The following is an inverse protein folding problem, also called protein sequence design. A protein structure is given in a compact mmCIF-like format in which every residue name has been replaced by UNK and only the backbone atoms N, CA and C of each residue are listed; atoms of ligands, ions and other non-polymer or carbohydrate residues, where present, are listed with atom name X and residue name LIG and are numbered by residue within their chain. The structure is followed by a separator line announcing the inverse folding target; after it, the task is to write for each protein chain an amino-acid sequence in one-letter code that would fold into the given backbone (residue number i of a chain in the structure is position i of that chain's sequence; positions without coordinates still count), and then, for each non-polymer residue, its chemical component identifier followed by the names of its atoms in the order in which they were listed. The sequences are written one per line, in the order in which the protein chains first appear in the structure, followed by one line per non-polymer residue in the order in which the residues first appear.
data_IF_310352826300
#
_entry.id   IF_310352826300
#
_cell.length_a   1.000
_cell.length_b   1.000
_cell.length_c   1.000
_cell.angle_alpha   90.00
_cell.angle_beta   90.00
_cell.angle_gamma   90.00
#
_symmetry.space_group_name_H-M   'P 1'
#
loop_
_entity.id
_entity.type
_entity.pdbx_description
1 polymer ?
#
# COMPACT_ATOMS: atom_id res chain seq x y z
N UNK A 1 -6.99 4.86 -20.30
CA UNK A 1 -8.39 4.50 -19.95
C UNK A 1 -8.72 4.81 -18.25
N UNK A 2 -9.89 5.95 -18.01
CA UNK A 2 -9.66 6.28 -16.87
C UNK A 2 -10.42 4.95 -15.95
N UNK A 3 -10.86 3.76 -17.04
CA UNK A 3 -11.57 2.96 -16.13
C UNK A 3 -10.39 1.40 -15.73
N UNK A 4 -9.38 2.13 -15.75
CA UNK A 4 -8.43 1.07 -15.22
C UNK A 4 -7.49 1.28 -13.73
N UNK A 5 -8.25 2.39 -13.17
CA UNK A 5 -7.72 2.44 -11.98
C UNK A 5 -7.18 4.44 -11.61
N UNK A 6 -6.75 4.50 -10.82
CA UNK A 6 -6.09 5.72 -11.01
C UNK A 6 -4.87 6.04 -11.59
N UNK A 7 -4.44 6.80 -12.38
CA UNK A 7 -3.71 7.22 -13.35
C UNK A 7 -2.78 7.56 -12.28
N UNK A 8 -1.25 7.32 -11.88
CA UNK A 8 0.00 7.95 -11.28
C UNK A 8 0.96 8.22 -12.56
N UNK A 9 2.08 8.83 -11.99
CA UNK A 9 3.45 8.47 -12.80
C UNK A 9 4.13 8.11 -11.91
N UNK A 10 5.55 7.85 -12.06
CA UNK A 10 6.20 7.51 -11.40
C UNK A 10 6.53 8.32 -10.38
N UNK A 11 6.91 9.82 -10.88
CA UNK A 11 7.62 10.75 -9.78
C UNK A 11 6.56 10.85 -8.25
N UNK A 12 5.32 10.89 -8.88
CA UNK A 12 4.12 10.97 -7.63
C UNK A 12 4.30 9.87 -6.98
N UNK A 13 5.20 8.98 -6.78
CA UNK A 13 4.59 7.50 -5.97
C UNK A 13 6.21 7.12 -5.69
N UNK A 14 7.22 7.77 -6.62
CA UNK A 14 8.89 7.37 -6.44
C UNK A 14 9.24 7.28 -4.86
N UNK A 15 8.99 8.17 -4.19
CA UNK A 15 9.29 7.79 -2.64
C UNK A 15 7.91 7.09 -1.53
N UNK A 16 7.43 6.63 -1.95
CA UNK A 16 6.81 5.10 -1.31
C UNK A 16 7.53 4.40 -0.85
N UNK A 17 7.64 3.73 0.30
CA UNK A 17 7.77 2.58 0.65
C UNK A 17 7.52 1.34 0.57
N UNK A 18 5.97 1.62 0.93
CA UNK A 18 4.87 0.69 0.38
C UNK A 18 3.38 1.25 -0.20
N UNK A 19 2.97 0.53 -1.24
CA UNK A 19 1.70 0.91 -1.89
C UNK A 19 0.86 -0.45 -2.02
N UNK A 20 -0.25 0.14 -1.82
CA UNK A 20 -1.69 -1.27 -1.13
C UNK A 20 -2.86 -0.49 -2.46
N UNK A 21 -2.78 -1.49 -3.30
CA UNK A 21 -3.87 -1.69 -4.17
C UNK A 21 -5.47 -2.26 -3.66
N UNK A 22 -6.47 -2.24 -3.39
CA UNK A 22 -7.46 -2.85 -2.99
C UNK A 22 -8.28 -3.11 -3.93
N UNK A 23 -8.83 -4.13 -3.93
CA UNK A 23 -9.80 -4.68 -4.58
C UNK A 23 -11.19 -3.81 -4.48
N UNK A 24 -12.14 -4.00 -5.31
CA UNK A 24 -13.47 -3.44 -5.65
C UNK A 24 -14.30 -4.40 -6.16
N UNK A 25 -15.45 -4.55 -5.41
CA UNK A 25 -16.15 -5.46 -5.48
C UNK A 25 -16.90 -5.87 -6.96
N UNK A 26 -17.30 -4.76 -7.94
CA UNK A 26 -17.88 -4.65 -9.15
C UNK A 26 -16.33 -4.61 -9.96
N UNK A 27 -15.23 -4.27 -9.91
CA UNK A 27 -14.10 -4.15 -10.46
C UNK A 27 -12.90 -5.07 -10.55
N UNK A 28 -12.93 -5.69 -11.33
CA UNK A 28 -12.02 -6.87 -11.78
C UNK A 28 -10.86 -6.08 -12.37
N UNK A 29 -10.41 -5.25 -12.51
CA UNK A 29 -9.11 -4.97 -13.02
C UNK A 29 -7.66 -5.48 -12.65
N UNK A 30 -6.93 -6.22 -13.52
CA UNK A 30 -5.68 -6.76 -12.72
C UNK A 30 -5.37 -5.56 -12.45
N UNK A 31 -4.24 -5.63 -11.56
CA UNK A 31 -3.14 -4.51 -10.72
C UNK A 31 -2.39 -4.23 -11.47
N UNK A 32 -2.06 -2.79 -10.98
CA UNK A 32 -1.09 -2.05 -12.49
C UNK A 32 0.16 -2.84 -12.64
N UNK A 33 -0.09 -3.94 -14.19
CA UNK A 33 0.72 -4.30 -14.65
C UNK A 33 1.61 -3.31 -15.71
N UNK A 34 3.16 -3.22 -15.11
CA UNK A 34 3.40 -2.55 -16.79
C UNK A 34 5.17 -3.19 -16.33
N UNK A 35 5.87 -3.46 -17.19
CA UNK A 35 7.46 -3.78 -16.92
C UNK A 35 8.18 -2.91 -16.34
N UNK A 36 8.30 -1.45 -16.81
CA UNK A 36 8.53 -0.42 -16.20
C UNK A 36 8.54 0.15 -14.56
N UNK A 37 6.91 -0.20 -14.43
CA UNK A 37 6.47 0.45 -13.32
C UNK A 37 6.94 -1.20 -11.96
N UNK A 38 7.04 -2.06 -12.76
CA UNK A 38 7.37 -3.35 -11.51
C UNK A 38 9.16 -3.23 -11.07
N UNK A 39 9.88 -2.86 -12.80
CA UNK A 39 11.46 -2.66 -12.30
C UNK A 39 11.27 -1.89 -11.54
N UNK A 40 10.85 -0.81 -11.25
CA UNK A 40 11.02 0.72 -10.71
C UNK A 40 10.38 0.08 -9.11
N UNK A 41 10.04 -0.50 -8.91
CA UNK A 41 9.06 -1.35 -7.50
C UNK A 41 10.06 -1.99 -6.54
N UNK A 42 10.88 -2.97 -7.80
CA UNK A 42 11.88 -4.03 -7.29
C UNK A 42 13.09 -3.19 -7.36
N UNK A 43 13.36 -2.23 -8.04
CA UNK A 43 15.06 -1.15 -8.07
C UNK A 43 14.95 -0.71 -6.98
N UNK A 44 13.94 0.02 -6.76
CA UNK A 44 14.22 1.14 -5.26
C UNK A 44 13.44 0.58 -4.13
N UNK A 45 13.16 -1.08 -3.85
CA UNK A 45 12.84 -1.65 -2.48
C UNK A 45 10.95 -1.28 -2.44
N UNK A 46 10.17 -1.10 -2.98
CA UNK A 46 9.22 -0.80 -3.02
C UNK A 46 8.46 -1.81 -2.96
N UNK A 47 7.73 -2.02 -1.35
CA UNK A 47 6.66 -3.05 -0.99
C UNK A 47 5.57 -2.51 -2.13
N UNK A 48 5.21 -3.59 -2.66
CA UNK A 48 3.56 -3.84 -3.32
C UNK A 48 2.75 -4.55 -2.96
N UNK A 49 1.37 -4.49 -2.39
CA UNK A 49 0.51 -5.11 -1.88
C UNK A 49 -0.77 -4.95 -2.19
N UNK A 50 -1.25 -6.32 -3.40
CA UNK A 50 -2.46 -6.46 -3.62
C UNK A 50 -3.43 -7.12 -2.66
N UNK A 51 -4.73 -6.52 -1.87
CA UNK A 51 -5.33 -6.75 -1.03
C UNK A 51 -7.13 -6.67 -1.54
N UNK A 52 -7.42 -7.93 -1.50
CA UNK A 52 -9.17 -8.20 -2.43
C UNK A 52 -9.47 -9.18 -1.38
N UNK A 53 -10.66 -8.16 -0.12
CA UNK A 53 -11.64 -8.38 0.49
C UNK A 53 -12.88 -9.15 0.32
N UNK A 54 -13.05 -9.47 -1.13
CA UNK A 54 -13.96 -10.01 -1.86
C UNK A 54 -13.29 -11.58 -2.24
N UNK A 55 -11.95 -11.88 -2.28
CA UNK A 55 -11.54 -12.93 -2.17
C UNK A 55 -10.81 -13.73 -0.87
N UNK A 56 -11.81 -14.91 -1.01
CA UNK A 56 -11.20 -15.91 0.52
C UNK A 56 -9.72 -15.84 0.43
N UNK A 57 -9.26 -15.84 2.24
CA UNK A 57 -7.36 -15.64 2.09
C UNK A 57 -6.57 -14.73 1.73
N UNK A 58 -7.21 -13.33 0.47
CA UNK A 58 -6.03 -12.59 0.19
C UNK A 58 -5.73 -11.71 1.17
N UNK A 59 -5.65 -11.19 2.33
CA UNK A 59 -5.69 -10.73 3.47
C UNK A 59 -6.32 -9.66 3.49
N UNK A 60 -6.46 -8.48 4.72
CA UNK A 60 -7.27 -7.52 5.03
C UNK A 60 -6.24 -6.38 4.99
N UNK A 61 -7.64 -4.88 5.25
CA UNK A 61 -7.10 -3.71 4.86
C UNK A 61 -7.94 -3.22 5.91
N UNK A 62 -7.45 -2.44 7.15
CA UNK A 62 -8.54 -1.81 8.10
C UNK A 62 -8.84 -0.48 8.39
N UNK A 63 -9.50 -0.52 6.96
CA UNK A 63 -10.01 1.00 6.84
C UNK A 63 -10.84 1.39 8.36
N UNK A 64 -11.66 0.64 8.51
CA UNK A 64 -12.23 1.60 9.73
C UNK A 64 -10.96 2.11 10.63
N UNK A 65 -10.14 1.29 11.17
CA UNK A 65 -9.21 2.14 11.83
C UNK A 65 -8.51 3.40 11.23
N UNK A 66 -7.93 3.20 9.72
CA UNK A 66 -7.33 4.11 9.01
C UNK A 66 -7.89 5.47 8.97
N UNK A 67 -9.99 5.47 8.79
CA UNK A 67 -9.99 6.25 8.66
C UNK A 67 -10.48 7.21 10.01
N UNK A 68 -10.29 6.76 11.39
CA UNK A 68 -10.04 6.80 12.71
C UNK A 68 -8.96 7.99 12.77
N UNK A 69 -7.83 7.78 12.28
CA UNK A 69 -6.51 8.65 12.40
C UNK A 69 -7.31 9.79 11.81
N UNK A 70 -6.92 10.82 12.94
CA UNK A 70 -6.91 12.63 12.33
C UNK A 70 -5.89 12.63 10.87
N UNK A 71 -6.92 13.54 10.29
CA UNK A 71 -6.28 13.81 8.62
C UNK A 71 -5.65 15.11 8.93
N UNK A 72 -4.28 15.08 8.37
CA UNK A 72 -3.40 16.21 8.16
C UNK A 72 -4.45 16.92 6.96
N UNK A 73 -4.35 16.90 5.84
CA UNK A 73 -5.34 17.00 4.48
C UNK A 73 -6.23 16.11 4.12
N UNK A 74 -7.55 16.45 3.83
CA UNK A 74 -8.88 15.42 3.22
C UNK A 74 -9.00 16.24 1.84
N UNK A 75 -9.01 15.52 0.88
CA UNK A 75 -9.84 15.94 -0.36
C UNK A 75 -11.17 15.47 -0.71
N UNK A 76 -11.73 15.69 -2.00
CA UNK A 76 -12.45 14.64 -2.24
C UNK A 76 -12.08 13.58 -2.72
N UNK A 77 -10.62 12.98 -3.06
CA UNK A 77 -10.13 11.67 -3.75
C UNK A 77 -9.32 11.03 -2.85
N UNK A 78 -8.36 11.70 -1.73
CA UNK A 78 -7.26 11.94 -1.22
C UNK A 78 -7.33 12.33 0.28
N UNK A 79 -6.84 11.46 0.77
CA UNK A 79 -7.01 11.10 2.53
C UNK A 79 -5.59 11.43 2.66
N UNK A 80 -4.55 12.26 3.64
CA UNK A 80 -3.25 12.33 4.30
C UNK A 80 -3.25 12.33 5.63
N UNK A 81 -2.58 11.08 6.30
CA UNK A 81 -2.37 10.93 7.42
C UNK A 81 -0.99 10.63 8.25
N UNK A 82 -0.41 11.55 9.09
CA UNK A 82 0.40 11.12 9.57
C UNK A 82 0.70 10.98 10.79
N UNK A 83 1.66 9.85 11.48
CA UNK A 83 1.76 9.44 12.67
C UNK A 83 3.04 9.45 13.13
N UNK A 84 2.87 9.71 14.43
CA UNK A 84 4.48 10.26 15.32
C UNK A 84 5.24 9.05 15.48
N UNK A 85 4.92 7.89 15.05
CA UNK A 85 5.53 6.96 15.39
C UNK A 85 5.78 6.24 14.02
N UNK A 86 7.19 5.62 12.93
CA UNK A 86 7.41 5.06 12.21
C UNK A 86 6.42 3.96 12.18
N UNK A 87 5.95 3.67 10.84
CA UNK A 87 5.36 2.37 10.38
C UNK A 87 6.29 1.02 10.55
N UNK A 88 6.01 -0.25 10.73
CA UNK A 88 6.84 -1.12 10.06
C UNK A 88 6.23 -2.11 9.25
N UNK A 89 7.06 -2.63 8.50
CA UNK A 89 6.73 -3.02 7.01
C UNK A 89 7.54 -4.51 7.15
N UNK A 90 7.21 -5.55 6.68
CA UNK A 90 7.37 -7.15 6.86
C UNK A 90 7.13 -7.14 5.17
N UNK A 91 8.29 -7.83 4.73
CA UNK A 91 7.63 -8.45 3.47
C UNK A 91 8.66 -9.59 3.38
N UNK A 92 8.15 -11.33 3.04
CA UNK A 92 8.22 -12.07 3.07
C UNK A 92 7.65 -12.95 1.19
N UNK A 93 9.01 -12.14 0.42
CA UNK A 93 8.48 -12.81 -0.97
C UNK A 93 8.66 -13.90 -1.35
N UNK A 94 9.22 -14.95 -0.58
CA UNK A 94 9.45 -16.54 -1.03
C UNK A 94 7.79 -16.99 -0.77
N UNK A 95 7.41 -16.43 0.78
CA UNK A 95 6.01 -17.00 0.70
C UNK A 95 5.44 -15.91 0.21
N UNK A 96 5.42 -15.11 -0.35
CA UNK A 96 3.99 -14.08 -1.02
C UNK A 96 3.60 -13.67 -0.01
N UNK A 97 3.99 -13.42 1.62
CA UNK A 97 3.00 -12.76 2.37
C UNK A 97 3.60 -11.30 2.75
N UNK A 98 2.83 -10.47 3.01
CA UNK A 98 3.51 -9.52 3.76
C UNK A 98 2.65 -8.76 5.01
N UNK A 99 2.88 -7.75 5.82
CA UNK A 99 2.30 -7.04 7.12
C UNK A 99 2.33 -5.52 6.91
N UNK A 100 1.62 -4.60 6.93
CA UNK A 100 2.07 -3.00 7.68
C UNK A 100 1.25 -3.16 9.05
N UNK A 101 2.00 -2.60 9.89
CA UNK A 101 2.21 -2.83 11.03
C UNK A 101 1.25 -1.56 12.11
N UNK A 102 0.56 -1.48 12.77
CA UNK A 102 0.07 -0.30 13.14
C UNK A 102 1.08 0.20 14.00
N UNK A 103 1.52 1.59 13.84
CA UNK A 103 2.93 2.72 14.45
C UNK A 103 2.89 1.85 16.14
N UNK A 104 3.71 1.57 17.18
CA UNK A 104 3.81 1.00 18.32
C UNK A 104 4.97 2.28 19.21
N UNK A 105 4.62 2.74 20.20
CA UNK A 105 4.83 3.74 20.65
C UNK A 105 6.50 3.62 20.86
N UNK A 106 7.53 4.19 20.65
CA UNK A 106 8.95 4.27 20.69
C UNK A 106 9.60 2.93 19.81
N UNK A 107 8.77 2.82 18.83
CA UNK A 107 9.18 2.02 17.52
C UNK A 107 10.26 2.56 16.47
N UNK A 108 11.36 2.03 16.35
CA UNK A 108 11.95 2.32 14.70
C UNK A 108 11.59 1.83 14.10
N UNK A 109 11.70 2.79 13.45
CA UNK A 109 11.15 2.13 11.00
C UNK A 109 11.81 0.85 11.09
N UNK A 110 11.43 -0.19 10.97
CA UNK A 110 11.96 -1.50 10.44
C UNK A 110 11.44 -1.77 9.05
N UNK A 111 12.02 -1.87 8.26
CA UNK A 111 12.32 -2.40 6.61
C UNK A 111 13.53 -3.44 6.60
N UNK A 112 12.89 -4.42 7.63
CA UNK A 112 13.37 -5.49 7.13
C UNK A 112 13.05 -6.79 5.90
N UNK A 113 14.24 -6.62 5.10
CA UNK A 113 14.10 -7.59 3.75
C UNK A 113 14.87 -8.96 4.33
N UNK A 114 14.04 -9.57 3.62
CA UNK A 114 14.27 -11.77 3.87
C UNK A 114 13.60 -12.53 2.91
#
# INVERSE_FOLDING_TARGET
DPWLGIPVKWPHISQARVIVEKGLENYRIEPSQGTHFFQNLTSFGVGYFTVNPFLENDGFFDEAWLKSIPTVQETAFVRHVCFDNPICIKINGKKRIGVVMKPQEGAEPCVKEG
#
